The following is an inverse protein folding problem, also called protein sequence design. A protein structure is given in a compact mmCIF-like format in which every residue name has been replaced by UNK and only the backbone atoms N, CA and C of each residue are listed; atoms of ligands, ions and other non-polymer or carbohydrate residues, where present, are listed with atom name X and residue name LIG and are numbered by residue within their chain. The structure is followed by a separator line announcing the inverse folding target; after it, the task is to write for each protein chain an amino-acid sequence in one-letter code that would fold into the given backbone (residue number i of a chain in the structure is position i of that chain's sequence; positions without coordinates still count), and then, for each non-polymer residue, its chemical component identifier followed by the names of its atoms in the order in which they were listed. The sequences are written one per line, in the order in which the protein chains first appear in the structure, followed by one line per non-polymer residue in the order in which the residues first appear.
data_IF_675983094252
#
_entry.id   IF_675983094252
#
_cell.length_a   1.000
_cell.length_b   1.000
_cell.length_c   1.000
_cell.angle_alpha   90.00
_cell.angle_beta   90.00
_cell.angle_gamma   90.00
#
_symmetry.space_group_name_H-M   'P 1'
#
loop_
_entity.id
_entity.type
_entity.pdbx_description
1 polymer ?
#
# COMPACT_ATOMS: atom_id res chain seq x y z
N UNK A 1 19.64 14.55 -3.40
CA UNK A 1 19.53 13.24 -2.65
C UNK A 1 19.49 12.23 -3.85
N UNK A 2 20.25 11.52 -3.87
CA UNK A 2 20.24 9.70 -4.96
C UNK A 2 19.07 9.20 -4.22
N UNK A 3 18.18 8.43 -5.12
CA UNK A 3 17.14 7.76 -4.85
C UNK A 3 16.56 6.62 -4.09
N UNK A 4 18.03 6.34 -3.71
CA UNK A 4 18.28 5.01 -2.43
C UNK A 4 17.89 6.08 -1.37
N UNK A 5 18.69 7.37 -1.32
CA UNK A 5 18.93 8.15 0.46
C UNK A 5 17.52 8.45 0.55
N UNK A 6 16.75 8.94 -0.26
CA UNK A 6 15.10 9.30 -0.09
C UNK A 6 13.98 8.27 0.13
N UNK A 7 14.49 7.36 -0.38
CA UNK A 7 13.64 5.81 -0.25
C UNK A 7 14.18 5.65 1.48
N UNK A 8 15.08 5.67 1.80
CA UNK A 8 15.86 5.36 2.90
C UNK A 8 15.48 5.98 4.14
N UNK A 9 15.23 7.11 4.24
CA UNK A 9 15.22 9.14 4.89
C UNK A 9 13.63 8.82 4.78
N UNK A 10 12.74 8.52 4.10
CA UNK A 10 10.83 8.56 4.26
C UNK A 10 10.76 7.06 4.85
N UNK A 11 11.33 6.25 4.50
CA UNK A 11 11.35 4.61 5.38
C UNK A 11 11.80 4.80 7.00
N UNK A 12 12.50 5.77 7.40
CA UNK A 12 13.02 5.96 8.50
C UNK A 12 12.21 6.92 8.94
N UNK A 13 11.52 7.83 8.51
CA UNK A 13 10.48 8.84 8.90
C UNK A 13 9.83 8.28 9.88
N UNK A 14 8.91 7.55 8.81
CA UNK A 14 8.06 6.60 9.04
C UNK A 14 7.74 5.67 10.42
N UNK A 15 8.79 5.00 10.32
CA UNK A 15 9.25 4.23 11.56
C UNK A 15 9.20 5.17 12.91
N UNK A 16 9.78 6.30 12.64
CA UNK A 16 9.79 7.21 13.54
C UNK A 16 8.67 7.54 14.28
N UNK A 17 8.04 7.89 13.19
CA UNK A 17 6.53 8.56 14.02
C UNK A 17 5.55 7.45 14.31
N UNK A 18 5.67 5.82 13.76
CA UNK A 18 5.48 5.06 14.15
C UNK A 18 5.68 4.85 15.96
N UNK A 19 7.00 4.57 16.50
CA UNK A 19 7.77 4.76 17.31
C UNK A 19 6.91 6.49 18.37
N UNK A 20 7.06 7.04 17.99
CA UNK A 20 6.67 8.14 18.36
C UNK A 20 5.17 7.99 19.49
N UNK A 21 4.15 7.63 18.31
CA UNK A 21 2.59 7.66 18.62
C UNK A 21 2.63 6.25 19.05
N UNK A 22 3.88 5.12 19.62
CA UNK A 22 3.09 4.38 19.99
C UNK A 22 3.40 4.44 22.13
N UNK A 23 5.20 5.30 21.92
CA UNK A 23 5.27 5.60 23.44
C UNK A 23 4.41 6.73 24.14
N UNK A 24 3.87 7.36 23.38
CA UNK A 24 2.37 8.59 23.84
C UNK A 24 1.28 7.48 23.81
N UNK A 25 0.96 8.11 25.06
CA UNK A 25 -0.43 7.43 26.04
C UNK A 25 -1.56 8.25 24.96
N UNK A 26 -2.59 7.23 24.68
CA UNK A 26 -3.85 7.57 23.77
C UNK A 26 -4.61 9.00 24.91
N UNK A 27 -4.50 10.05 23.55
CA UNK A 27 -5.08 11.39 24.49
C UNK A 27 -4.29 12.38 24.82
N UNK A 28 -3.02 12.26 24.94
CA UNK A 28 -1.84 13.35 25.11
C UNK A 28 -2.30 14.34 23.59
N UNK A 29 -2.33 15.76 23.80
CA UNK A 29 -2.32 16.32 22.93
C UNK A 29 -0.98 16.70 22.31
N UNK A 30 -0.50 16.37 21.37
CA UNK A 30 0.99 17.20 20.51
C UNK A 30 1.04 18.41 20.01
N UNK A 31 2.30 18.97 20.54
CA UNK A 31 2.82 20.07 20.60
C UNK A 31 3.02 20.34 19.36
N UNK A 32 3.46 21.95 18.74
CA UNK A 32 3.99 21.55 17.39
C UNK A 32 5.53 21.30 17.26
N UNK A 33 6.49 21.20 18.38
CA UNK A 33 8.02 21.09 18.66
C UNK A 33 7.89 19.39 19.09
N UNK A 34 6.88 18.83 19.67
CA UNK A 34 6.95 17.21 20.17
C UNK A 34 8.10 16.49 19.72
N UNK A 35 7.69 16.26 18.22
CA UNK A 35 8.11 15.17 17.49
C UNK A 35 9.93 15.75 17.78
N UNK A 36 9.64 16.87 17.19
CA UNK A 36 11.41 17.57 17.35
C UNK A 36 12.12 17.12 18.25
N UNK A 37 11.74 17.41 19.22
CA UNK A 37 12.24 17.32 21.10
C UNK A 37 12.07 15.70 20.94
N UNK A 38 11.37 15.09 20.44
CA UNK A 38 11.67 13.62 20.82
C UNK A 38 12.37 13.06 20.37
N UNK A 39 12.69 13.11 18.81
CA UNK A 39 13.62 12.97 18.00
C UNK A 39 15.32 13.15 18.38
N UNK A 40 15.21 14.48 19.11
CA UNK A 40 16.49 15.17 19.53
C UNK A 40 16.87 14.31 20.67
N UNK A 41 15.88 13.72 21.76
CA UNK A 41 16.21 13.00 23.28
C UNK A 41 16.28 11.55 22.63
N UNK A 42 16.07 11.08 21.41
CA UNK A 42 16.14 9.30 21.49
C UNK A 42 17.75 9.64 19.75
N UNK A 43 18.12 10.86 20.35
CA UNK A 43 19.65 10.78 19.46
C UNK A 43 19.29 10.47 17.91
N UNK A 44 17.94 11.22 17.31
CA UNK A 44 17.59 11.27 15.77
C UNK A 44 18.16 12.83 15.27
N UNK A 45 19.17 13.32 15.56
CA UNK A 45 19.14 14.96 15.54
C UNK A 45 19.26 15.18 13.88
N UNK A 46 20.20 14.23 13.76
CA UNK A 46 19.72 14.49 11.65
C UNK A 46 18.10 14.47 11.50
N UNK A 47 17.93 13.86 11.86
CA UNK A 47 16.34 13.90 11.49
C UNK A 47 15.38 14.75 11.85
N UNK A 48 15.69 15.36 12.82
CA UNK A 48 15.07 16.86 13.49
C UNK A 48 15.65 17.68 12.63
N UNK A 49 16.90 18.40 12.11
CA UNK A 49 17.31 19.41 10.84
C UNK A 49 17.19 18.83 10.53
N UNK A 50 17.09 17.78 9.45
CA UNK A 50 16.24 17.69 8.27
C UNK A 50 14.74 17.88 7.98
N UNK A 51 14.06 17.65 9.38
CA UNK A 51 12.45 18.05 8.98
C UNK A 51 12.55 19.57 9.43
N UNK A 52 13.21 20.08 10.46
CA UNK A 52 13.16 21.70 10.86
C UNK A 52 13.52 22.37 9.40
N UNK A 53 14.37 22.20 8.70
CA UNK A 53 15.03 22.11 7.60
C UNK A 53 13.91 22.54 6.17
N UNK A 54 12.50 22.15 6.21
CA UNK A 54 11.73 22.04 5.52
C UNK A 54 10.58 22.16 5.93
N UNK A 55 9.74 23.65 5.85
CA UNK A 55 8.24 23.83 6.54
C UNK A 55 7.47 23.23 6.25
N UNK A 56 7.49 22.66 4.87
CA UNK A 56 6.38 21.65 3.90
C UNK A 56 6.70 20.23 4.93
N UNK A 57 7.78 19.92 4.72
CA UNK A 57 7.82 18.27 5.97
C UNK A 57 7.23 18.67 7.19
N UNK A 58 7.40 19.43 7.68
CA UNK A 58 7.23 19.92 9.22
C UNK A 58 5.56 20.07 9.42
N UNK A 59 5.27 20.35 8.92
CA UNK A 59 3.84 20.88 8.69
C UNK A 59 3.20 19.35 8.73
N UNK A 60 3.23 18.79 7.20
CA UNK A 60 2.53 17.50 6.86
C UNK A 60 2.70 16.91 8.35
N UNK A 61 3.85 16.20 9.11
CA UNK A 61 4.04 15.52 10.01
C UNK A 61 3.14 15.74 11.19
N UNK A 62 3.01 17.55 11.56
CA UNK A 62 2.37 17.90 12.36
C UNK A 62 0.65 17.32 12.15
N UNK A 63 0.56 17.90 10.50
CA UNK A 63 -0.68 17.28 10.37
C UNK A 63 -1.27 15.55 10.56
N UNK A 64 -0.14 14.96 10.58
CA UNK A 64 -0.22 13.33 10.39
C UNK A 64 -0.40 13.21 12.12
N UNK A 65 -0.07 13.59 12.85
CA UNK A 65 0.41 13.61 14.30
C UNK A 65 -0.63 14.10 15.26
N UNK A 66 -1.59 15.66 14.80
CA UNK A 66 -2.34 15.84 15.44
C UNK A 66 -4.33 14.88 15.03
N UNK A 67 -3.87 13.81 14.03
CA UNK A 67 -4.57 12.96 13.71
C UNK A 67 -4.87 12.01 14.90
N UNK A 68 -6.05 11.24 14.63
CA UNK A 68 -5.97 10.09 15.80
C UNK A 68 -5.45 9.10 15.51
N UNK A 69 -4.83 8.68 16.93
CA UNK A 69 -4.02 7.14 17.35
C UNK A 69 -4.28 6.26 15.98
N UNK A 70 -5.32 5.66 16.25
CA UNK A 70 -5.85 4.45 15.36
C UNK A 70 -6.10 4.62 14.24
N UNK A 71 -6.25 5.59 13.33
CA UNK A 71 -6.43 6.54 11.75
C UNK A 71 -4.83 6.21 11.50
N UNK A 72 -3.69 7.10 12.07
CA UNK A 72 -2.41 6.99 11.85
C UNK A 72 -1.71 5.45 12.07
N UNK A 73 -2.27 5.21 13.32
CA UNK A 73 -1.45 3.67 13.37
C UNK A 73 -1.95 2.87 12.06
N UNK A 74 -3.37 2.50 11.69
CA UNK A 74 -4.24 1.98 10.55
C UNK A 74 -3.46 2.43 9.24
N UNK A 75 -3.08 3.66 9.08
CA UNK A 75 -2.29 4.11 7.65
C UNK A 75 -0.47 3.04 7.78
N UNK A 76 -0.21 3.39 9.31
CA UNK A 76 1.41 2.97 9.21
C UNK A 76 1.71 1.22 9.18
N UNK A 77 0.46 0.80 9.39
CA UNK A 77 0.21 -0.79 9.23
C UNK A 77 -0.08 -0.88 7.84
N UNK A 78 -0.90 -0.15 7.09
CA UNK A 78 -0.82 -0.29 5.60
C UNK A 78 0.45 -0.27 4.68
N UNK A 79 1.24 1.26 5.01
CA UNK A 79 2.75 0.57 4.73
C UNK A 79 3.20 -0.23 4.81
N UNK A 80 3.56 -1.11 5.91
CA UNK A 80 3.99 -2.31 5.99
C UNK A 80 3.42 -3.50 5.18
N UNK A 81 2.18 -3.36 5.41
CA UNK A 81 1.95 -4.50 4.36
C UNK A 81 1.98 -4.45 2.98
N UNK A 82 1.92 -3.19 2.14
CA UNK A 82 2.16 -2.94 0.77
C UNK A 82 4.20 -3.07 0.84
N UNK A 83 4.55 -2.82 1.52
CA UNK A 83 6.21 -2.95 1.64
C UNK A 83 6.80 -4.32 1.75
N UNK A 84 5.63 -5.05 2.51
CA UNK A 84 6.44 -6.91 2.85
C UNK A 84 5.84 -7.35 1.31
N UNK A 85 4.25 -6.93 0.78
CA UNK A 85 4.46 -7.77 -0.39
C UNK A 85 4.85 -7.00 -1.87
N UNK A 86 5.26 -5.81 -1.67
CA UNK A 86 6.39 -5.70 -2.92
C UNK A 86 7.93 -6.36 -2.64
N UNK A 87 8.15 -6.80 -1.43
CA UNK A 87 9.55 -7.05 -1.30
C UNK A 87 9.51 -8.52 -1.33
N UNK A 88 8.30 -9.41 -1.28
CA UNK A 88 8.17 -11.19 -1.10
C UNK A 88 8.06 -11.16 -2.79
N UNK A 89 7.50 -9.83 -3.56
CA UNK A 89 7.68 -10.15 -5.04
C UNK A 89 8.48 -9.65 -5.87
N UNK A 90 9.56 -9.47 -5.45
CA UNK A 90 10.85 -9.24 -5.88
C UNK A 90 12.14 -10.71 -5.53
N UNK A 91 12.49 -11.02 -6.62
CA UNK A 91 13.38 -12.27 -6.75
C UNK A 91 14.71 -11.88 -5.91
N UNK A 92 15.19 -11.06 -5.87
CA UNK A 92 16.26 -11.20 -4.89
C UNK A 92 15.99 -10.31 -3.73
N UNK A 93 14.97 -10.26 -3.21
CA UNK A 93 14.51 -10.01 -1.91
C UNK A 93 13.47 -10.88 -1.15
N UNK A 94 12.71 -11.54 -2.02
CA UNK A 94 11.96 -12.45 -1.67
C UNK A 94 12.47 -13.44 -0.42
N UNK A 95 13.36 -13.68 -0.35
CA UNK A 95 13.88 -14.67 1.08
C UNK A 95 14.16 -13.85 2.71
N UNK A 96 14.52 -12.40 1.85
CA UNK A 96 14.82 -11.78 3.36
C UNK A 96 13.23 -11.06 3.25
N UNK A 97 12.39 -11.01 2.86
CA UNK A 97 11.32 -10.26 3.20
C UNK A 97 10.76 -11.68 3.68
N UNK A 98 10.55 -12.59 3.32
CA UNK A 98 9.72 -13.52 4.44
C UNK A 98 10.41 -13.67 5.21
N UNK A 99 11.67 -13.53 5.49
CA UNK A 99 12.46 -14.07 7.25
C UNK A 99 12.20 -13.01 8.00
N UNK A 100 11.61 -11.64 7.42
CA UNK A 100 11.24 -10.20 8.25
C UNK A 100 9.55 -10.13 8.54
N UNK A 101 9.36 -10.33 7.41
CA UNK A 101 7.42 -10.09 7.06
C UNK A 101 6.50 -11.84 7.84
N UNK A 102 6.35 -11.76 8.72
CA UNK A 102 5.28 -12.89 8.92
C UNK A 102 3.71 -13.11 8.08
N UNK A 103 3.18 -11.46 7.72
CA UNK A 103 2.15 -11.21 7.52
C UNK A 103 1.75 -11.38 5.94
N UNK A 104 0.33 -11.51 5.28
CA UNK A 104 -0.18 -11.73 3.56
C UNK A 104 1.27 -11.17 2.95
N UNK A 105 0.90 -11.89 2.02
CA UNK A 105 1.66 -11.53 0.41
C UNK A 105 0.43 -11.08 -0.19
N UNK A 106 0.10 -10.26 -1.30
CA UNK A 106 -0.26 -10.53 -2.50
C UNK A 106 -0.60 -11.55 -2.98
N UNK A 107 -1.19 -12.73 -3.27
CA UNK A 107 -1.47 -14.40 -3.77
C UNK A 107 -0.52 -14.48 -5.46
N UNK A 108 -0.67 -15.84 -5.64
CA UNK A 108 -0.12 -15.73 -6.91
C UNK A 108 -1.23 -15.26 -8.15
N UNK A 109 -2.40 -15.77 -7.33
CA UNK A 109 -3.54 -15.44 -8.02
C UNK A 109 -3.92 -14.09 -8.50
N UNK A 110 -3.99 -13.52 -7.22
CA UNK A 110 -4.37 -11.65 -7.81
C UNK A 110 -3.02 -10.74 -8.52
N UNK A 111 -1.87 -11.55 -8.54
CA UNK A 111 -1.30 -10.43 -9.02
C UNK A 111 -1.09 -11.40 -10.45
N UNK A 112 -1.52 -12.55 -10.73
CA UNK A 112 -2.00 -12.93 -12.34
C UNK A 112 -2.91 -12.35 -12.80
N UNK A 113 -3.85 -12.36 -11.87
CA UNK A 113 -5.25 -11.31 -12.29
C UNK A 113 -4.91 -10.12 -12.61
N UNK A 114 -4.09 -9.09 -11.33
CA UNK A 114 -3.40 -7.79 -12.06
C UNK A 114 -2.51 -7.98 -13.53
N UNK A 115 -1.80 -9.01 -13.59
CA UNK A 115 -0.93 -8.42 -14.64
C UNK A 115 -1.78 -9.27 -16.31
N UNK A 116 -2.69 -9.67 -16.07
CA UNK A 116 -3.79 -9.99 -17.16
C UNK A 116 -4.26 -8.28 -17.60
N UNK A 117 -4.87 -8.02 -16.71
CA UNK A 117 -5.61 -6.62 -16.65
C UNK A 117 -4.42 -5.46 -17.19
N UNK A 118 -3.28 -5.53 -17.03
CA UNK A 118 -2.30 -4.64 -16.87
C UNK A 118 -1.48 -4.97 -18.63
N UNK A 119 -1.96 -5.92 -19.01
CA UNK A 119 -1.06 -6.63 -20.38
C UNK A 119 -2.50 -6.56 -21.21
N UNK A 120 -3.51 -6.70 -21.19
CA UNK A 120 -4.83 -6.14 -22.02
C UNK A 120 -4.46 -4.78 -22.25
N UNK A 121 -5.76 -4.49 -23.48
CA UNK A 121 -5.61 -3.18 -23.92
C UNK A 121 -6.95 -2.64 -22.85
N UNK A 122 -7.36 -2.88 -21.75
CA UNK A 122 -8.73 -2.72 -21.30
C UNK A 122 -8.55 -2.01 -19.88
N UNK A 123 -9.21 -1.04 -19.67
CA UNK A 123 -8.74 -0.35 -18.18
C UNK A 123 -8.89 -0.92 -17.13
N UNK A 124 -10.14 -1.01 -17.23
CA UNK A 124 -10.74 -2.04 -16.18
C UNK A 124 -11.70 -3.32 -16.40
N UNK A 125 -11.75 -4.43 -15.10
CA UNK A 125 -12.62 -5.38 -15.45
C UNK A 125 -13.77 -4.99 -14.91
N UNK A 126 -14.81 -5.46 -14.98
CA UNK A 126 -16.10 -5.79 -14.41
C UNK A 126 -16.39 -7.23 -13.55
N UNK A 127 -16.65 -7.26 -12.12
CA UNK A 127 -16.84 -8.67 -11.67
C UNK A 127 -18.31 -8.88 -11.91
N UNK A 128 -18.81 -9.99 -12.38
CA UNK A 128 -19.83 -10.37 -12.50
C UNK A 128 -20.10 -12.12 -11.68
N UNK A 129 -21.26 -12.17 -11.59
CA UNK A 129 -21.68 -13.21 -11.08
C UNK A 129 -22.32 -14.49 -12.13
N UNK A 130 -21.81 -15.23 -12.17
CA UNK A 130 -21.83 -16.38 -13.03
C UNK A 130 -22.50 -17.66 -13.06
N UNK A 131 -22.70 -17.45 -11.78
CA UNK A 131 -23.35 -19.10 -10.91
C UNK A 131 -23.08 -19.19 -9.16
N UNK A 132 -23.97 -20.09 -8.82
CA UNK A 132 -23.48 -19.86 -7.10
C UNK A 132 -21.66 -20.24 -6.90
N UNK A 133 -21.93 -19.50 -6.23
CA UNK A 133 -20.41 -19.36 -5.41
C UNK A 133 -19.45 -18.95 -6.85
N UNK A 134 -19.67 -18.67 -7.76
CA UNK A 134 -18.47 -18.31 -9.60
C UNK A 134 -18.80 -17.12 -10.08
N UNK A 135 -17.63 -16.48 -10.02
CA UNK A 135 -17.36 -14.95 -10.04
C UNK A 135 -17.06 -15.21 -11.48
N UNK A 136 -17.08 -14.35 -12.76
CA UNK A 136 -16.44 -13.98 -13.92
C UNK A 136 -15.81 -12.79 -13.54
N UNK A 137 -14.30 -12.53 -14.36
CA UNK A 137 -13.72 -10.79 -14.28
C UNK A 137 -13.88 -10.96 -15.73
N UNK A 138 -14.92 -9.77 -16.43
CA UNK A 138 -14.81 -9.48 -17.84
C UNK A 138 -14.05 -8.47 -18.23
N UNK A 139 -13.48 -8.40 -18.71
CA UNK A 139 -12.47 -7.17 -19.39
C UNK A 139 -13.32 -6.20 -20.26
N UNK A 140 -13.58 -4.98 -19.89
CA UNK A 140 -14.37 -3.77 -20.35
C UNK A 140 -14.37 -3.33 -21.22
N UNK A 141 -13.20 -3.36 -22.06
CA UNK A 141 -12.51 -3.05 -23.58
C UNK A 141 -11.85 -4.00 -23.96
N UNK A 142 -11.53 -4.29 -25.53
CA UNK A 142 -11.28 -5.51 -26.23
C UNK A 142 -11.91 -6.95 -25.76
N UNK A 143 -12.85 -6.98 -24.83
CA UNK A 143 -13.31 -8.40 -24.58
C UNK A 143 -12.34 -9.56 -24.29
N UNK A 144 -13.30 -10.33 -23.43
CA UNK A 144 -12.47 -11.71 -22.73
C UNK A 144 -12.58 -11.67 -21.55
N UNK A 145 -12.07 -12.32 -21.09
CA UNK A 145 -12.42 -12.53 -19.08
C UNK A 145 -10.93 -12.85 -18.60
N UNK A 146 -10.65 -12.70 -17.19
CA UNK A 146 -9.67 -12.68 -16.74
C UNK A 146 -9.89 -14.41 -16.59
N UNK A 147 -8.46 -14.72 -16.66
CA UNK A 147 -8.39 -16.50 -15.87
C UNK A 147 -8.20 -16.55 -14.43
N UNK A 148 -8.52 -17.17 -13.59
CA UNK A 148 -8.57 -17.25 -12.23
C UNK A 148 -8.86 -18.91 -11.62
N UNK A 149 -8.49 -19.25 -10.90
CA UNK A 149 -8.70 -20.87 -10.57
C UNK A 149 -9.41 -20.84 -9.16
N UNK A 150 -9.22 -20.12 -8.32
CA UNK A 150 -9.58 -19.93 -6.35
C UNK A 150 -10.77 -19.24 -6.54
N UNK A 151 -11.82 -19.29 -7.26
CA UNK A 151 -13.17 -19.08 -6.79
C UNK A 151 -13.58 -18.23 -5.45
N UNK A 152 -13.05 -19.31 -4.41
CA UNK A 152 -13.12 -18.92 -2.80
C UNK A 152 -12.58 -17.63 -2.60
N UNK A 153 -11.28 -17.05 -3.55
CA UNK A 153 -10.67 -15.98 -2.85
C UNK A 153 -10.56 -14.95 -3.71
N UNK A 154 -11.20 -15.08 -4.93
CA UNK A 154 -11.37 -14.06 -5.85
C UNK A 154 -11.41 -12.37 -4.98
N UNK A 155 -12.53 -12.59 -3.68
CA UNK A 155 -12.93 -11.58 -3.30
C UNK A 155 -11.98 -10.85 -2.29
N UNK A 156 -10.95 -11.66 -1.75
CA UNK A 156 -10.22 -11.57 -1.02
C UNK A 156 -8.69 -11.15 -1.57
N UNK A 157 -8.49 -11.41 -3.10
CA UNK A 157 -7.74 -10.86 -3.85
C UNK A 157 -7.90 -9.21 -4.25
N UNK A 158 -9.23 -8.99 -4.92
CA UNK A 158 -9.69 -8.14 -5.33
C UNK A 158 -9.59 -7.04 -4.47
N UNK A 159 -10.09 -7.04 -3.14
CA UNK A 159 -9.87 -6.44 -1.92
C UNK A 159 -8.88 -5.62 -1.22
N UNK A 160 -7.74 -6.79 -1.46
CA UNK A 160 -6.43 -6.73 -1.20
C UNK A 160 -5.66 -5.76 -2.40
N UNK A 161 -5.59 -5.86 -3.71
CA UNK A 161 -5.26 -5.20 -4.73
C UNK A 161 -6.17 -3.70 -4.71
N UNK A 162 -7.00 -3.29 -4.17
CA UNK A 162 -7.93 -2.33 -4.26
C UNK A 162 -7.56 -1.84 -2.77
N UNK A 163 -7.02 -2.20 -1.68
CA UNK A 163 -6.48 -1.81 -0.86
C UNK A 163 -4.78 -1.03 -0.64
N UNK A 164 -4.20 -1.73 -1.59
CA UNK A 164 -2.91 -1.48 -2.14
C UNK A 164 -2.62 -0.58 -2.84
N UNK A 165 -3.88 0.58 -3.64
CA UNK A 165 -4.16 1.26 -4.57
C UNK A 165 -3.63 0.40 -5.81
N UNK A 166 -3.50 -0.60 -6.27
CA UNK A 166 -3.21 -1.45 -7.57
C UNK A 166 -4.25 -1.24 -8.20
N UNK A 167 -5.77 -1.03 -7.91
CA UNK A 167 -7.03 -1.17 -8.24
C UNK A 167 -7.73 -0.46 -7.72
N UNK A 168 -8.58 0.57 -8.77
CA UNK A 168 -10.00 1.49 -8.14
C UNK A 168 -10.72 0.57 -8.54
N UNK A 169 -11.79 0.76 -6.61
CA UNK A 169 -13.28 0.08 -7.66
C UNK A 169 -13.71 1.15 -7.36
N UNK A 170 -14.55 1.07 -7.93
CA UNK A 170 -16.14 1.81 -8.67
C UNK A 170 -17.40 0.71 -9.07
N UNK A 171 -18.68 1.43 -8.75
CA UNK A 171 -19.63 0.85 -9.25
C UNK A 171 -20.23 1.49 -10.27
N UNK A 172 -20.94 0.11 -11.30
CA UNK A 172 -21.79 0.59 -12.28
C UNK A 172 -22.93 1.21 -12.18
N UNK A 173 -24.15 0.89 -12.92
CA UNK A 173 -25.72 1.61 -12.88
C UNK A 173 -26.09 0.44 -12.18
N UNK A 174 -26.32 -0.87 -12.11
CA UNK A 174 -26.88 -2.20 -11.94
C UNK A 174 -26.34 -2.26 -10.47
N UNK A 175 -24.68 -1.74 -10.00
CA UNK A 175 -24.18 -1.89 -8.78
C UNK A 175 -23.43 -3.14 -9.04
N UNK A 176 -22.95 -3.35 -10.00
CA UNK A 176 -21.74 -4.16 -10.62
C UNK A 176 -20.33 -3.44 -10.24
N UNK A 177 -19.57 -3.89 -9.77
CA UNK A 177 -18.46 -3.62 -9.08
C UNK A 177 -17.81 -3.80 -10.30
N UNK A 178 -17.08 -2.71 -10.61
CA UNK A 178 -16.06 -2.05 -11.80
C UNK A 178 -14.33 -1.76 -10.98
N UNK A 179 -13.29 -2.59 -11.23
CA UNK A 179 -11.95 -2.48 -10.58
C UNK A 179 -11.53 -1.83 -12.14
N UNK A 180 -10.78 -0.51 -11.94
CA UNK A 180 -10.23 0.19 -12.76
C UNK A 180 -8.59 0.00 -12.49
N UNK A 181 -7.55 -0.02 -13.70
CA UNK A 181 -6.52 -0.06 -13.06
C UNK A 181 -5.96 1.16 -12.69
N UNK A 182 -4.46 1.35 -11.66
CA UNK A 182 -4.02 2.30 -11.58
C UNK A 182 -2.48 1.85 -12.46
N UNK A 183 -1.96 3.59 -11.74
CA UNK A 183 0.10 3.48 -12.62
C UNK A 183 0.66 2.85 -11.72
N UNK A 184 0.41 2.59 -10.43
CA UNK A 184 1.05 2.16 -9.54
C UNK A 184 0.28 0.20 -9.85
N UNK A 185 -0.30 -0.13 -10.05
CA UNK A 185 -0.38 -1.49 -10.92
C UNK A 185 0.93 -1.97 -11.97
N UNK A 186 0.78 -0.76 -12.84
CA UNK A 186 1.52 -1.12 -14.12
C UNK A 186 3.07 -0.84 -13.79
N UNK A 187 3.52 -0.17 -12.98
CA UNK A 187 5.08 -0.27 -12.07
C UNK A 187 5.43 -1.38 -11.42
N UNK A 188 3.92 -2.18 -10.75
CA UNK A 188 4.32 -3.10 -9.76
C UNK A 188 4.20 -4.24 -10.73
N UNK A 189 3.42 -4.82 -11.15
CA UNK A 189 3.91 -5.74 -12.40
C UNK A 189 5.15 -5.66 -13.33
N UNK A 190 5.58 -4.75 -13.79
CA UNK A 190 7.04 -3.96 -13.91
C UNK A 190 7.93 -4.84 -13.38
N UNK A 191 7.95 -4.87 -11.96
CA UNK A 191 8.55 -4.66 -10.94
C UNK A 191 9.15 -6.37 -10.88
N UNK A 192 7.67 -6.90 -10.70
CA UNK A 192 7.61 -8.48 -10.44
C UNK A 192 7.69 -9.11 -11.63
N UNK A 193 7.75 -8.33 -12.85
CA UNK A 193 8.29 -9.39 -13.55
C UNK A 193 9.99 -9.03 -14.32
N UNK A 194 10.55 -8.50 -13.38
CA UNK A 194 11.69 -8.51 -13.47
C UNK A 194 12.67 -9.76 -13.14
#
# INVERSE_FOLDING_TARGET
MDPLTLASSFATIVGLIGMFKQERKEGSPVGKSDFLEWLESHNFDEYAKMISNSEGTLLEIENLLSENHEIVMSKLHRIDEVLSTLAKNMDLMEGLAESIYQSTSISDQAINVLRQLVNSPSTSFMKHRVGPNTDALILMQGGGQVNFEEQRFIDDDLNTLVSYGLLRLSYGPNGSEIYSITRDAVNFISSVDT
#
